data_IF_943254455715
#
_entry.id   IF_943254455715
#
_cell.length_a   1.000
_cell.length_b   1.000
_cell.length_c   1.000
_cell.angle_alpha   90.00
_cell.angle_beta   90.00
_cell.angle_gamma   90.00
#
_symmetry.space_group_name_H-M   'P 1'
#
loop_
_entity.id
_entity.type
_entity.pdbx_description
1 polymer ?
#
# COMPACT_ATOMS: atom_id res chain seq x y z
N UNK A 1 -11.81 10.92 -2.53
CA UNK A 1 -10.98 10.45 -3.43
C UNK A 1 -9.57 9.29 -3.30
N UNK A 2 -9.75 8.79 -4.94
CA UNK A 2 -8.68 7.40 -4.65
C UNK A 2 -7.37 7.72 -3.85
N UNK A 3 -6.55 9.16 -4.33
CA UNK A 3 -5.17 9.90 -3.59
C UNK A 3 -5.29 9.44 -2.21
N UNK A 4 -6.53 10.27 -2.03
CA UNK A 4 -6.75 9.98 -0.22
C UNK A 4 -6.80 8.93 0.46
N UNK A 5 -7.40 8.03 0.00
CA UNK A 5 -7.76 6.60 0.37
C UNK A 5 -6.15 5.90 0.33
N UNK A 6 -5.81 6.56 -0.49
CA UNK A 6 -4.07 5.48 -0.85
C UNK A 6 -2.99 6.44 0.18
N UNK A 7 -3.23 7.20 0.78
CA UNK A 7 -2.02 8.61 1.31
C UNK A 7 -2.85 7.71 2.73
N UNK A 8 -3.72 7.91 3.25
CA UNK A 8 -4.55 7.42 4.64
C UNK A 8 -3.82 5.83 4.40
N UNK A 9 -3.71 5.07 4.17
CA UNK A 9 -3.55 3.67 4.27
C UNK A 9 -2.25 3.58 4.33
N UNK A 10 -1.25 4.53 3.63
CA UNK A 10 0.07 4.52 3.71
C UNK A 10 -0.04 5.04 5.35
N UNK A 11 -0.47 5.94 5.80
CA UNK A 11 -0.74 7.12 6.68
C UNK A 11 -0.49 6.03 7.93
N UNK A 12 -1.55 5.14 8.05
CA UNK A 12 -2.07 3.88 9.23
C UNK A 12 -1.08 2.94 9.03
N UNK A 13 -0.18 2.79 8.68
CA UNK A 13 1.12 2.45 8.55
C UNK A 13 2.09 2.60 9.26
N UNK A 14 2.26 4.11 10.13
CA UNK A 14 3.23 4.81 10.34
C UNK A 14 4.31 5.53 9.95
N UNK A 15 3.99 5.11 8.50
CA UNK A 15 5.18 5.73 7.47
C UNK A 15 4.86 7.68 7.22
N UNK A 16 6.03 7.83 6.69
CA UNK A 16 6.11 9.25 6.33
C UNK A 16 5.74 9.60 4.90
N UNK A 17 4.41 10.49 4.51
CA UNK A 17 4.16 10.19 3.39
C UNK A 17 5.02 11.56 2.67
N UNK A 18 5.31 11.76 1.40
CA UNK A 18 6.04 12.52 0.70
C UNK A 18 5.15 12.61 -0.30
N UNK A 19 4.54 13.69 -0.67
CA UNK A 19 3.54 13.96 -1.87
C UNK A 19 3.64 14.85 -3.01
N UNK A 20 3.57 14.55 -3.60
CA UNK A 20 3.44 15.75 -5.29
C UNK A 20 2.28 15.82 -5.70
N UNK A 21 2.11 17.48 -6.03
CA UNK A 21 1.15 17.55 -6.74
C UNK A 21 1.16 18.70 -7.76
N UNK A 22 0.47 18.98 -8.63
CA UNK A 22 0.60 19.24 -9.84
C UNK A 22 -0.33 20.77 -10.08
N UNK A 23 -1.22 20.91 -9.10
CA UNK A 23 -1.68 21.90 -8.93
C UNK A 23 -1.90 22.07 -7.20
N UNK A 24 -2.58 23.29 -6.83
CA UNK A 24 -2.77 23.25 -5.50
C UNK A 24 -4.00 22.88 -4.84
N UNK A 25 -4.88 22.74 -5.78
CA UNK A 25 -6.07 22.24 -5.71
C UNK A 25 -6.02 19.94 -4.98
N UNK A 26 -5.68 19.86 -5.93
CA UNK A 26 -5.02 18.42 -6.12
C UNK A 26 -3.69 18.29 -4.58
N UNK A 27 -2.75 19.56 -4.28
CA UNK A 27 -2.40 19.47 -3.40
C UNK A 27 -3.37 19.49 -2.05
N UNK A 28 -4.23 20.52 -1.63
CA UNK A 28 -5.18 20.65 -0.57
C UNK A 28 -5.46 19.22 -0.23
N UNK A 29 -6.28 18.77 -1.47
CA UNK A 29 -7.37 17.43 -1.99
C UNK A 29 -5.98 16.12 -1.31
N UNK A 30 -5.08 16.09 -1.86
CA UNK A 30 -4.17 14.96 -0.70
C UNK A 30 -4.03 15.46 0.48
N UNK A 31 -4.07 16.89 1.11
CA UNK A 31 -3.86 16.82 2.64
C UNK A 31 -4.75 16.48 3.24
N UNK A 32 -6.21 16.98 2.90
CA UNK A 32 -7.40 15.80 3.14
C UNK A 32 -7.44 14.81 3.82
N UNK A 33 -6.53 13.59 3.18
CA UNK A 33 -6.54 12.49 3.36
C UNK A 33 -5.90 12.43 5.06
N UNK A 34 -5.78 13.11 5.67
CA UNK A 34 -5.25 12.97 7.20
C UNK A 34 -6.65 12.53 8.05
N UNK A 35 -7.86 13.09 7.57
CA UNK A 35 -9.11 13.35 7.77
C UNK A 35 -9.92 11.61 7.71
N UNK A 36 -9.36 10.54 6.66
CA UNK A 36 -9.79 9.61 6.37
C UNK A 36 -9.62 8.52 7.03
N UNK A 37 -10.53 7.96 8.21
CA UNK A 37 -10.39 7.05 8.79
C UNK A 37 -10.98 5.49 8.20
N UNK A 38 -9.65 5.41 8.09
CA UNK A 38 -9.65 3.69 7.35
C UNK A 38 -10.06 2.81 8.56
N UNK A 39 -11.26 1.82 8.89
CA UNK A 39 -11.66 0.87 9.21
C UNK A 39 -10.23 -0.43 9.31
N UNK A 40 -10.16 -0.90 10.62
CA UNK A 40 -9.26 -1.85 10.49
C UNK A 40 -9.52 -3.34 9.38
N UNK A 41 -10.68 -3.43 8.79
CA UNK A 41 -11.23 -4.28 7.96
C UNK A 41 -10.91 -3.85 6.58
N UNK A 42 -10.88 -2.44 6.50
CA UNK A 42 -10.32 -1.85 5.01
C UNK A 42 -9.22 -1.61 4.94
N UNK A 43 -8.44 -1.37 6.01
CA UNK A 43 -6.48 -1.58 6.12
C UNK A 43 -6.57 -2.74 5.52
N UNK A 44 -6.81 -4.27 6.16
CA UNK A 44 -6.35 -5.53 6.03
C UNK A 44 -7.18 -5.58 4.61
N UNK A 45 -8.64 -5.27 3.84
CA UNK A 45 -8.23 -5.32 2.75
C UNK A 45 -7.59 -4.53 1.61
N UNK A 46 -6.96 -3.73 1.55
CA UNK A 46 -6.05 -2.77 1.26
C UNK A 46 -4.62 -3.87 1.26
N UNK A 47 -4.19 -4.14 2.52
CA UNK A 47 -3.44 -4.72 2.30
C UNK A 47 -3.39 -6.43 1.52
N UNK A 48 -3.93 -6.90 1.62
CA UNK A 48 -4.29 -8.26 0.57
C UNK A 48 -4.37 -7.82 -1.00
N UNK A 49 -4.81 -6.63 -1.02
CA UNK A 49 -5.05 -6.40 -2.50
C UNK A 49 -3.84 -5.82 -3.26
N UNK A 50 -2.76 -5.66 -2.25
CA UNK A 50 -1.41 -4.65 -2.43
C UNK A 50 -0.28 -5.34 -2.49
N UNK A 51 -0.50 -7.19 -1.81
CA UNK A 51 0.57 -7.65 -1.79
C UNK A 51 1.64 -7.81 -2.73
N UNK A 52 3.00 -7.41 -2.98
CA UNK A 52 3.98 -8.01 -4.12
C UNK A 52 3.65 -9.12 -4.15
N UNK A 53 3.38 -9.72 -5.57
CA UNK A 53 3.96 -11.23 -5.97
C UNK A 53 5.08 -11.25 -5.47
N UNK A 54 5.47 -12.30 -5.27
CA UNK A 54 7.31 -12.97 -5.42
C UNK A 54 7.60 -12.70 -6.34
N UNK A 55 8.92 -11.36 -6.10
CA UNK A 55 9.48 -11.17 -7.38
C UNK A 55 11.01 -12.36 -7.55
N UNK A 56 10.95 -11.94 -9.21
CA UNK A 56 12.20 -13.13 -9.50
C UNK A 56 13.54 -12.26 -8.29
N UNK A 57 14.40 -13.15 -8.12
CA UNK A 57 14.26 -14.54 -8.05
C UNK A 57 13.94 -15.45 -6.96
N UNK A 58 13.06 -14.83 -5.76
CA UNK A 58 12.64 -15.32 -4.77
C UNK A 58 11.01 -16.65 -5.43
N UNK A 59 10.32 -15.74 -6.49
CA UNK A 59 9.72 -16.86 -6.58
C UNK A 59 9.96 -18.23 -7.10
N UNK A 60 11.32 -17.99 -7.74
CA UNK A 60 11.94 -19.16 -8.82
C UNK A 60 12.42 -19.72 -7.29
N UNK A 61 13.11 -19.55 -6.14
CA UNK A 61 13.79 -20.04 -5.57
C UNK A 61 12.17 -21.31 -4.20
N UNK A 62 11.57 -20.22 -4.11
CA UNK A 62 10.45 -20.98 -3.56
C UNK A 62 9.90 -22.05 -4.21
N UNK A 63 9.69 -21.63 -5.56
CA UNK A 63 9.10 -23.31 -6.52
C UNK A 63 10.40 -24.36 -6.53
N UNK A 64 11.72 -24.24 -6.32
CA UNK A 64 12.56 -25.13 -6.27
C UNK A 64 12.67 -25.67 -5.14
N UNK A 65 12.31 -24.91 -3.95
CA UNK A 65 12.46 -25.34 -2.90
C UNK A 65 11.18 -26.37 -2.27
N UNK A 66 10.06 -26.09 -2.64
CA UNK A 66 8.77 -26.69 -3.05
C UNK A 66 9.06 -28.18 -3.54
N UNK A 67 10.03 -28.85 -4.43
CA UNK A 67 10.31 -30.04 -4.54
C UNK A 67 12.03 -30.39 -3.88
N UNK A 68 12.18 -29.72 -2.85
CA UNK A 68 13.22 -30.90 -1.92
C UNK A 68 12.47 -31.50 -1.39
N UNK A 69 12.59 -32.79 -1.16
CA UNK A 69 12.19 -34.01 -0.31
C UNK A 69 13.72 -33.75 0.73
N UNK A 70 13.68 -34.12 2.16
CA UNK A 70 14.07 -33.79 3.05
C UNK A 70 15.68 -34.97 3.15
#
# INVERSE_FOLDING_TARGET
MPAQVAIAWILSKGAVVLIGARTVEQLEENIEAVNVNLKPSQIKELDELTKLRSMYPNWMIERQNAERIP
#
